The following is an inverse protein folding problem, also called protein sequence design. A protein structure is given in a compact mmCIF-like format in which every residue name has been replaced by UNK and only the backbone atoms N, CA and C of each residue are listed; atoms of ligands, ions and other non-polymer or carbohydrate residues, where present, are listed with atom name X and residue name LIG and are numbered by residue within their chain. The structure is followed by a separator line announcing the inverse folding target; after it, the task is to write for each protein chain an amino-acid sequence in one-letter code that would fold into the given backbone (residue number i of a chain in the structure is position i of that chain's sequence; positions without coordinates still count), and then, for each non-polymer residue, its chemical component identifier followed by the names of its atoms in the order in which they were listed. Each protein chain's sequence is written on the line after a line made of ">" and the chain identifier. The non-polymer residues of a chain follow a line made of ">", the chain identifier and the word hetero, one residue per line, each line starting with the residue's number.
data_IF_464558254169
#
_entry.id   IF_464558254169
#
_cell.length_a   1.000
_cell.length_b   1.000
_cell.length_c   1.000
_cell.angle_alpha   90.00
_cell.angle_beta   90.00
_cell.angle_gamma   90.00
#
_symmetry.space_group_name_H-M   'P 1'
#
loop_
_entity.id
_entity.type
_entity.pdbx_description
1 polymer ?
#
# COMPACT_ATOMS: atom_id res chain seq x y z
N UNK A 1 28.91 25.28 -18.85
CA UNK A 1 28.79 25.25 -16.99
C UNK A 1 27.70 25.23 -16.76
N UNK A 2 26.98 24.52 -15.85
CA UNK A 2 27.09 23.18 -15.48
C UNK A 2 25.67 22.01 -15.40
N UNK A 3 25.60 21.43 -16.25
CA UNK A 3 24.80 20.94 -16.44
C UNK A 3 25.23 19.27 -15.34
N UNK A 4 24.38 19.69 -13.66
CA UNK A 4 25.00 18.90 -12.93
C UNK A 4 24.05 17.65 -13.43
N UNK A 5 24.55 16.84 -13.58
CA UNK A 5 24.28 15.53 -14.60
C UNK A 5 23.49 15.03 -13.49
N UNK A 6 21.60 14.96 -13.98
CA UNK A 6 20.45 14.30 -13.57
C UNK A 6 21.16 12.55 -13.45
N UNK A 7 20.90 11.84 -11.60
CA UNK A 7 22.04 11.09 -11.84
C UNK A 7 20.49 9.79 -12.85
N UNK A 8 21.32 8.92 -13.86
CA UNK A 8 20.43 8.05 -15.16
C UNK A 8 19.56 7.34 -14.38
N UNK A 9 19.48 6.68 -12.99
CA UNK A 9 18.58 6.41 -11.95
C UNK A 9 17.04 6.73 -11.97
N UNK A 10 17.38 8.06 -11.83
CA UNK A 10 16.35 9.37 -11.34
C UNK A 10 15.64 9.37 -12.82
N UNK A 11 16.42 9.87 -14.27
CA UNK A 11 15.90 9.74 -15.58
C UNK A 11 15.38 8.84 -15.55
N UNK A 12 15.51 6.95 -15.19
CA UNK A 12 14.66 5.67 -15.36
C UNK A 12 13.35 5.35 -14.75
N UNK A 13 13.55 6.02 -13.87
CA UNK A 13 12.13 6.12 -12.66
C UNK A 13 11.40 6.87 -13.32
N UNK A 14 11.75 8.38 -13.60
CA UNK A 14 10.79 9.27 -14.75
C UNK A 14 9.93 8.54 -15.80
N UNK A 15 10.77 7.69 -16.70
CA UNK A 15 10.63 7.31 -17.73
C UNK A 15 9.17 6.27 -17.68
N UNK A 16 9.35 5.55 -16.56
CA UNK A 16 8.36 4.44 -15.81
C UNK A 16 7.18 5.01 -15.99
N UNK A 17 7.02 6.74 -15.56
CA UNK A 17 5.89 7.18 -15.28
C UNK A 17 5.15 7.30 -16.48
N UNK A 18 5.14 6.54 -17.76
CA UNK A 18 4.33 6.46 -18.90
C UNK A 18 3.36 5.05 -19.00
N UNK A 19 3.75 3.98 -18.35
CA UNK A 19 2.72 3.19 -17.89
C UNK A 19 2.46 2.60 -16.70
N UNK A 20 1.44 3.40 -16.60
CA UNK A 20 0.65 2.93 -15.10
C UNK A 20 -0.02 1.33 -15.34
N UNK A 21 -0.03 0.85 -15.86
CA UNK A 21 -0.14 -0.76 -15.91
C UNK A 21 0.52 -1.18 -15.04
N UNK A 22 0.99 -2.13 -14.25
CA UNK A 22 1.77 -2.91 -13.24
C UNK A 22 1.42 -4.33 -13.34
N UNK A 23 1.78 -5.49 -13.23
CA UNK A 23 2.31 -6.73 -12.77
C UNK A 23 2.16 -7.07 -11.27
N UNK A 24 0.74 -7.06 -10.65
CA UNK A 24 1.07 -7.17 -9.18
C UNK A 24 1.10 -8.89 -8.84
N UNK A 25 2.00 -9.57 -8.83
CA UNK A 25 2.12 -10.92 -7.78
C UNK A 25 1.59 -10.89 -6.53
N UNK A 26 0.30 -11.65 -6.70
CA UNK A 26 -0.68 -11.69 -5.30
C UNK A 26 -0.25 -13.11 -4.84
N UNK A 27 0.15 -13.78 -3.57
CA UNK A 27 0.26 -14.78 -3.17
C UNK A 27 -0.88 -15.53 -2.83
N UNK A 28 -1.05 -16.57 -3.96
CA UNK A 28 -2.11 -17.89 -4.05
C UNK A 28 -3.02 -17.18 -5.27
N UNK A 29 -2.70 -16.10 -6.06
CA UNK A 29 -3.78 -15.71 -6.66
C UNK A 29 -2.50 -15.52 -8.08
N UNK A 30 -3.31 -15.66 -9.41
CA UNK A 30 -2.64 -15.07 -10.61
C UNK A 30 -2.34 -13.97 -10.52
N UNK A 31 -0.72 -13.35 -11.07
CA UNK A 31 -0.59 -12.23 -11.69
C UNK A 31 -1.60 -11.26 -12.31
N UNK A 32 -2.07 -10.08 -11.72
CA UNK A 32 -2.84 -9.52 -12.46
C UNK A 32 -2.28 -7.95 -12.57
N UNK A 33 -3.15 -7.55 -13.97
CA UNK A 33 -2.35 -5.97 -14.45
C UNK A 33 -3.13 -5.31 -14.21
N UNK A 34 -2.68 -4.11 -13.14
CA UNK A 34 -3.24 -2.95 -12.60
C UNK A 34 -2.98 -1.76 -13.01
N UNK A 35 -4.00 -1.22 -13.36
CA UNK A 35 -3.70 0.56 -13.82
C UNK A 35 -3.42 1.27 -12.51
N UNK A 36 -2.94 1.28 -11.51
CA UNK A 36 -2.75 2.39 -10.51
C UNK A 36 -3.00 3.26 -10.28
N UNK A 37 -2.74 4.32 -11.59
CA UNK A 37 -3.25 5.63 -11.70
C UNK A 37 -4.82 5.88 -11.90
N UNK A 38 -5.33 4.69 -12.41
CA UNK A 38 -6.95 4.45 -13.13
C UNK A 38 -7.44 4.52 -11.57
N UNK A 39 -7.02 3.45 -10.70
CA UNK A 39 -7.68 3.28 -9.29
C UNK A 39 -7.57 4.30 -8.18
N UNK A 40 -6.17 5.09 -8.40
CA UNK A 40 -5.90 6.49 -7.66
C UNK A 40 -6.71 7.91 -8.15
N UNK A 41 -7.44 7.52 -9.44
CA UNK A 41 -8.18 8.86 -9.98
C UNK A 41 -9.52 8.87 -9.68
N UNK A 42 -9.94 7.62 -8.94
CA UNK A 42 -11.28 7.62 -7.90
C UNK A 42 -10.97 8.27 -6.75
N UNK A 43 -9.94 8.19 -6.17
CA UNK A 43 -9.92 9.01 -4.67
C UNK A 43 -10.37 9.93 -4.49
N UNK A 44 -11.50 9.90 -3.50
CA UNK A 44 -12.08 11.02 -2.57
C UNK A 44 -11.34 11.56 -1.95
N UNK A 45 -10.74 12.45 -1.96
CA UNK A 45 -9.92 13.26 -0.77
C UNK A 45 -10.94 13.66 0.21
N UNK A 46 -10.82 13.22 1.85
CA UNK A 46 -11.92 13.79 2.68
C UNK A 46 -10.66 14.30 3.57
N UNK A 47 -9.46 14.44 3.54
CA UNK A 47 -8.61 14.66 4.67
C UNK A 47 -7.49 16.02 4.23
N UNK A 48 -7.27 17.13 4.94
CA UNK A 48 -6.81 18.51 4.80
C UNK A 48 -5.15 18.18 4.47
N UNK A 49 -4.86 17.61 5.12
CA UNK A 49 -2.94 17.54 5.09
C UNK A 49 -2.96 16.84 3.40
N UNK A 50 -2.20 17.50 2.98
CA UNK A 50 -1.13 16.24 2.16
C UNK A 50 -0.70 15.07 2.57
N UNK A 51 -0.21 14.99 4.09
CA UNK A 51 0.52 13.58 4.65
C UNK A 51 -0.67 12.56 4.43
N UNK A 52 -1.82 13.15 4.91
CA UNK A 52 -3.12 12.65 5.41
C UNK A 52 -3.93 11.96 3.84
N UNK A 53 -3.88 13.11 2.38
CA UNK A 53 -3.91 12.44 1.33
C UNK A 53 -3.25 11.43 0.65
N UNK A 54 -1.77 11.37 0.56
CA UNK A 54 -1.09 10.35 0.60
C UNK A 54 -1.42 9.27 1.42
N UNK A 55 -1.78 8.95 2.63
CA UNK A 55 -2.17 8.04 3.35
C UNK A 55 -3.37 7.46 2.52
N UNK A 56 -4.72 8.60 2.67
CA UNK A 56 -5.86 8.30 1.96
C UNK A 56 -5.49 7.37 0.78
N UNK A 57 -4.60 7.77 0.06
CA UNK A 57 -4.43 7.54 -1.23
C UNK A 57 -4.07 5.96 -1.22
N UNK A 58 -3.10 5.46 -0.53
CA UNK A 58 -2.35 4.79 0.01
C UNK A 58 -3.44 3.24 0.38
N UNK A 59 -4.02 3.65 1.23
CA UNK A 59 -5.19 2.77 1.56
C UNK A 59 -6.19 2.54 0.51
N UNK A 60 -6.76 3.25 -0.32
CA UNK A 60 -7.39 3.10 -1.14
C UNK A 60 -7.02 2.08 -1.99
N UNK A 61 -6.00 2.33 -2.83
CA UNK A 61 -5.13 1.73 -3.85
C UNK A 61 -4.81 0.20 -3.56
N UNK A 62 -4.40 0.29 -2.02
CA UNK A 62 -4.06 -1.40 -1.25
C UNK A 62 -5.49 -1.71 -1.40
N UNK A 63 -6.89 -1.49 -1.08
CA UNK A 63 -7.76 -1.86 -0.91
C UNK A 63 -8.20 -2.39 -2.30
N UNK A 64 -8.38 -1.93 -3.31
CA UNK A 64 -9.15 -1.85 -4.29
C UNK A 64 -8.03 -3.04 -5.47
N UNK A 65 -6.65 -3.10 -5.07
CA UNK A 65 -5.84 -3.94 -5.92
C UNK A 65 -5.63 -5.46 -4.94
N UNK A 66 -5.60 -5.16 -3.80
CA UNK A 66 -5.69 -6.12 -2.46
C UNK A 66 -6.79 -7.12 -2.17
N UNK A 67 -7.23 -8.07 -2.77
CA UNK A 67 -8.59 -8.33 -1.56
C UNK A 67 -8.23 -8.63 -0.18
N UNK A 68 -8.73 -8.16 0.72
CA UNK A 68 -8.68 -8.47 2.29
C UNK A 68 -8.20 -9.37 2.66
N UNK A 69 -8.51 -10.53 2.18
CA UNK A 69 -7.84 -12.13 2.18
C UNK A 69 -6.73 -12.23 2.31
N UNK A 70 -5.92 -11.82 0.81
CA UNK A 70 -4.94 -11.17 0.39
C UNK A 70 -3.92 -10.69 0.94
N UNK A 71 -4.56 -9.27 1.66
CA UNK A 71 -3.72 -8.33 2.57
C UNK A 71 -3.68 -8.59 3.76
N UNK A 72 -4.35 -9.80 4.15
CA UNK A 72 -4.17 -10.66 5.53
C UNK A 72 -2.69 -11.41 5.19
N UNK A 73 -1.93 -12.05 4.31
CA UNK A 73 -0.73 -12.71 4.05
C UNK A 73 0.11 -11.59 4.01
N UNK A 74 -0.28 -10.56 3.79
CA UNK A 74 1.05 -9.02 3.51
C UNK A 74 1.07 -8.68 5.14
N UNK A 75 -0.04 -8.95 5.86
CA UNK A 75 -0.09 -8.27 7.17
C UNK A 75 0.79 -9.38 8.73
N UNK A 76 0.65 -10.12 8.32
CA UNK A 76 1.11 -11.65 9.56
C UNK A 76 0.14 -12.03 10.78
N UNK A 77 -1.32 -11.53 10.05
CA UNK A 77 -2.59 -11.71 10.95
C UNK A 77 -2.52 -13.14 11.43
N UNK A 78 -3.31 -13.92 12.12
CA UNK A 78 -3.26 -15.33 12.93
C UNK A 78 -3.58 -16.35 11.61
N UNK A 79 -4.47 -15.65 10.71
CA UNK A 79 -5.17 -16.14 9.48
C UNK A 79 -4.57 -16.31 8.61
N UNK A 80 -3.30 -15.34 8.35
CA UNK A 80 -2.43 -15.79 7.16
C UNK A 80 -2.12 -16.89 6.66
N UNK A 81 -1.95 -17.42 5.72
CA UNK A 81 -1.60 -19.26 5.60
C UNK A 81 0.16 -18.76 5.40
N UNK A 82 0.70 -17.51 4.70
CA UNK A 82 1.91 -17.28 5.04
C UNK A 82 2.53 -15.74 5.56
N UNK A 83 3.06 -15.36 5.57
CA UNK A 83 3.63 -14.18 5.65
C UNK A 83 4.82 -13.41 4.71
N UNK A 84 4.42 -12.64 3.80
CA UNK A 84 5.23 -11.71 2.50
C UNK A 84 5.24 -10.43 2.77
N UNK A 85 6.46 -9.73 2.76
CA UNK A 85 6.17 -8.40 2.55
C UNK A 85 5.72 -7.95 1.22
N UNK A 86 5.18 -6.57 1.27
CA UNK A 86 4.38 -5.83 -0.22
C UNK A 86 5.07 -6.19 -1.46
N UNK A 87 5.17 -6.42 -2.66
CA UNK A 87 5.99 -6.38 -3.12
C UNK A 87 6.67 -4.72 -3.76
N UNK A 88 7.73 -4.49 -3.96
CA UNK A 88 8.22 -2.97 -3.21
C UNK A 88 8.07 -2.53 -4.70
N UNK A 89 8.27 -3.15 -6.10
CA UNK A 89 7.51 -2.36 -7.08
C UNK A 89 6.10 -1.75 -7.12
N UNK A 90 5.08 -2.67 -6.32
CA UNK A 90 4.04 -1.98 -6.12
C UNK A 90 3.72 -0.86 -4.98
N UNK A 91 4.65 -0.50 -3.63
CA UNK A 91 4.37 0.36 -3.20
C UNK A 91 5.23 1.62 -3.82
N UNK A 92 6.18 1.50 -4.94
CA UNK A 92 6.68 2.42 -5.08
C UNK A 92 5.39 3.00 -6.42
N UNK A 93 5.07 2.33 -7.07
CA UNK A 93 3.84 2.58 -8.08
C UNK A 93 2.68 3.44 -7.53
N UNK A 94 2.42 2.96 -5.72
CA UNK A 94 1.55 4.14 -5.17
C UNK A 94 2.20 5.28 -4.48
N UNK A 95 3.77 5.47 -4.58
CA UNK A 95 4.29 6.91 -4.34
C UNK A 95 4.21 7.66 -5.47
N UNK A 96 4.40 6.75 -6.77
CA UNK A 96 4.14 7.33 -7.59
C UNK A 96 3.12 8.40 -8.06
N UNK A 97 1.97 7.60 -7.81
CA UNK A 97 0.12 8.33 -7.63
C UNK A 97 0.63 8.77 -6.88
N UNK A 98 0.44 9.03 -5.47
CA UNK A 98 0.84 9.71 -4.84
C UNK A 98 1.70 11.26 -5.12
N UNK A 99 2.74 11.11 -6.12
CA UNK A 99 3.65 12.21 -5.90
C UNK A 99 3.06 12.99 -7.25
N UNK A 100 2.27 12.39 -8.41
CA UNK A 100 1.67 12.94 -9.40
C UNK A 100 0.25 14.28 -8.81
N UNK A 101 -0.31 12.85 -8.11
CA UNK A 101 -2.05 13.68 -7.48
C UNK A 101 -1.35 14.75 -6.97
N UNK A 102 -0.35 14.98 -6.57
CA UNK A 102 -0.14 16.48 -5.26
C UNK A 102 0.64 17.47 -6.23
N UNK A 103 0.72 17.33 -7.70
CA UNK A 103 1.13 18.28 -8.97
C UNK A 103 2.07 18.97 -8.82
N UNK A 104 2.87 18.17 -8.17
CA UNK A 104 4.52 18.57 -7.88
C UNK A 104 5.57 18.33 -9.17
N UNK A 105 5.85 19.37 -9.57
CA UNK A 105 6.81 19.85 -10.77
C UNK A 105 8.01 18.98 -10.26
N UNK A 106 8.99 18.60 -11.40
CA UNK A 106 10.26 17.74 -10.98
C UNK A 106 11.20 18.02 -10.16
N UNK A 107 11.53 19.34 -10.02
CA UNK A 107 12.77 20.02 -8.37
C UNK A 107 11.59 19.48 -7.26
N UNK A 108 10.02 19.65 -7.10
CA UNK A 108 9.31 19.73 -5.67
C UNK A 108 8.95 17.99 -5.63
N UNK A 109 9.10 17.13 -6.71
CA UNK A 109 9.17 15.52 -6.61
C UNK A 109 10.48 15.06 -6.08
N UNK A 110 11.30 15.93 -6.46
CA UNK A 110 12.72 15.19 -5.74
C UNK A 110 12.75 15.57 -4.81
N UNK A 111 12.48 17.08 -4.22
CA UNK A 111 12.79 17.38 -2.39
C UNK A 111 11.39 16.64 -1.59
N UNK A 112 10.01 16.04 -2.24
CA UNK A 112 9.25 15.89 -0.98
C UNK A 112 8.94 14.03 -1.34
N UNK A 113 9.70 13.56 -2.27
CA UNK A 113 9.70 11.51 -2.39
C UNK A 113 9.88 11.48 -0.73
N UNK A 114 11.14 11.55 -0.31
CA UNK A 114 11.04 10.95 0.97
C UNK A 114 9.95 11.24 1.70
N UNK A 115 9.31 12.26 2.01
CA UNK A 115 8.31 12.67 2.91
C UNK A 115 6.68 11.91 2.52
N UNK A 116 6.42 11.72 0.79
CA UNK A 116 5.14 11.12 0.63
C UNK A 116 5.95 9.55 0.78
N UNK A 117 7.28 8.77 0.24
CA UNK A 117 7.93 7.57 0.77
C UNK A 117 7.13 7.26 2.36
N UNK A 118 7.99 8.54 3.27
CA UNK A 118 7.46 8.03 4.26
C UNK A 118 6.34 7.93 4.99
N UNK A 119 5.15 8.77 4.28
CA UNK A 119 3.86 8.81 4.72
C UNK A 119 3.24 7.57 4.26
N UNK A 120 3.22 7.16 2.78
CA UNK A 120 2.79 6.09 2.22
C UNK A 120 2.93 4.57 3.05
N UNK A 121 4.16 4.68 3.33
CA UNK A 121 5.07 3.21 4.16
C UNK A 121 3.97 3.28 5.22
N UNK A 122 4.05 4.01 6.08
CA UNK A 122 3.82 4.55 7.42
C UNK A 122 2.43 4.02 7.14
N UNK A 123 1.31 4.55 6.10
CA UNK A 123 -0.18 4.59 5.87
C UNK A 123 -0.36 2.45 5.37
N UNK A 124 0.22 2.17 4.93
CA UNK A 124 0.08 0.79 4.42
C UNK A 124 0.61 -0.20 5.78
N UNK A 125 1.89 0.00 6.52
CA UNK A 125 2.28 -0.35 7.54
C UNK A 125 1.18 -0.37 8.52
N UNK A 126 0.41 0.98 9.04
CA UNK A 126 -0.60 1.10 9.64
C UNK A 126 -1.74 0.18 9.27
N UNK A 127 -1.90 0.56 8.39
CA UNK A 127 -3.42 -0.84 7.63
C UNK A 127 -3.09 -2.04 7.97
N UNK A 128 -2.14 -2.42 7.26
CA UNK A 128 -1.64 -4.17 7.83
C UNK A 128 -1.88 -4.29 9.01
N UNK A 129 -0.79 -3.83 9.87
CA UNK A 129 -1.07 -3.75 11.33
C UNK A 129 -2.57 -3.61 11.93
N UNK A 130 -3.13 -2.61 11.33
CA UNK A 130 -4.60 -2.87 12.26
C UNK A 130 -5.59 -3.94 12.22
N UNK A 131 -5.37 -4.35 10.65
CA UNK A 131 -5.98 -5.78 10.24
C UNK A 131 -5.09 -6.98 11.04
N UNK A 132 -4.24 -6.82 11.25
CA UNK A 132 -3.57 -8.15 12.37
C UNK A 132 -4.23 -7.76 13.41
N UNK A 133 -4.58 -6.46 14.26
CA UNK A 133 -4.92 -6.21 15.70
C UNK A 133 -6.61 -6.55 15.70
N UNK A 134 -7.51 -6.67 14.64
CA UNK A 134 -8.53 -6.73 14.62
C UNK A 134 -9.02 -8.16 14.98
N UNK A 135 -7.62 -9.03 14.07
CA UNK A 135 -8.04 -10.15 13.53
C UNK A 135 -7.53 -11.24 15.22
N UNK A 136 -6.83 -10.48 15.55
CA UNK A 136 -6.18 -11.19 16.91
C UNK A 136 -7.73 -11.23 17.84
N UNK A 137 -8.23 -9.48 18.27
CA UNK A 137 -9.25 -9.96 18.89
C UNK A 137 -10.18 -10.51 18.56
N UNK A 138 -11.04 -11.12 17.27
CA UNK A 138 -11.98 -11.35 17.16
C UNK A 138 -11.52 -12.97 17.53
N UNK A 139 -10.25 -13.78 17.22
CA UNK A 139 -9.70 -15.14 17.68
C UNK A 139 -10.00 -15.14 19.25
N UNK A 140 -9.75 -14.03 20.08
CA UNK A 140 -10.12 -13.90 21.86
C UNK A 140 -11.12 -14.32 22.03
N UNK A 141 -12.44 -13.27 20.93
CA UNK A 141 -13.60 -13.51 21.43
C UNK A 141 -14.33 -14.79 20.98
N UNK A 142 -14.01 -15.14 19.88
CA UNK A 142 -13.61 -16.82 19.59
C UNK A 142 -13.71 -17.68 20.47
N UNK A 143 -12.57 -17.47 20.91
CA UNK A 143 -11.91 -18.49 22.60
C UNK A 143 -12.90 -18.41 23.54
N UNK A 144 -13.28 -17.12 23.99
CA UNK A 144 -14.15 -16.57 25.18
C UNK A 144 -15.76 -17.15 25.19
N UNK A 145 -15.74 -17.02 24.09
CA UNK A 145 -17.59 -17.84 23.41
C UNK A 145 -17.50 -19.19 23.29
N UNK A 146 -15.92 -19.99 22.84
CA UNK A 146 -15.88 -21.39 22.88
C UNK A 146 -16.02 -22.01 23.96
N UNK A 147 -15.44 -21.24 25.13
CA UNK A 147 -15.40 -21.26 26.44
C UNK A 147 -16.79 -21.49 27.42
N UNK A 148 -17.09 -20.42 26.77
CA UNK A 148 -18.47 -20.27 27.39
C UNK A 148 -19.66 -21.35 26.94
N UNK A 149 -19.29 -21.51 25.91
CA UNK A 149 -20.37 -22.63 25.35
C UNK A 149 -19.68 -24.00 25.35
N UNK A 150 -18.99 -24.11 26.22
CA UNK A 150 -18.74 -25.51 27.00
C UNK A 150 -17.26 -26.02 25.98
N UNK A 151 -16.79 -25.28 24.87
CA UNK A 151 -16.23 -26.10 23.96
C UNK A 151 -14.85 -25.83 24.34
N UNK A 152 -13.95 -27.25 24.65
CA UNK A 152 -12.39 -26.95 25.20
C UNK A 152 -11.61 -27.39 23.92
N UNK A 153 -11.20 -26.79 23.16
CA UNK A 153 -10.50 -27.03 22.00
C UNK A 153 -9.17 -28.33 22.55
N UNK A 154 -8.93 -29.27 22.07
CA UNK A 154 -8.01 -30.26 21.95
C UNK A 154 -6.69 -29.41 22.29
#
# INVERSE_FOLDING_TARGET
>A
ENLQAVLPEVRMELSLLTNATMMVDRPGYPGQQVNLREIASHVIFTRKSSADKWGQMANFVLDEVLPREVQLNYSGAAKAVAYYPLPRPFVDGIIQCCMISSNMDTQGMVEFLPKVSSCVRAALKGKLNEMRKNESKDLEVLKKNAIALGWTPP
#
